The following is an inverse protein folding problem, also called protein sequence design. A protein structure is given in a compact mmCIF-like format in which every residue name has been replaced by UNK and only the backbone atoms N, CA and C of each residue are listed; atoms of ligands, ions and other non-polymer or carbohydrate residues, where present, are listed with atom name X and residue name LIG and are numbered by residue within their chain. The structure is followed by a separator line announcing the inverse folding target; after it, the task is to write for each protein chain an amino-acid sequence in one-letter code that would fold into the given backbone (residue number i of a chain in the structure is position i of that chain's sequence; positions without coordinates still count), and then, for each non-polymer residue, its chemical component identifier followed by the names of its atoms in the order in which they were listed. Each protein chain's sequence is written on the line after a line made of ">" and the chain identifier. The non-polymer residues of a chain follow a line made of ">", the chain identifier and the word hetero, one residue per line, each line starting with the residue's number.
data_IF_358306645720
#
_entry.id   IF_358306645720
#
_cell.length_a   1.000
_cell.length_b   1.000
_cell.length_c   1.000
_cell.angle_alpha   90.00
_cell.angle_beta   90.00
_cell.angle_gamma   90.00
#
_symmetry.space_group_name_H-M   'P 1'
#
loop_
_entity.id
_entity.type
_entity.pdbx_description
1 polymer ?
#
# COMPACT_ATOMS: atom_id res chain seq x y z
N UNK A 1 -19.23 2.01 29.31
CA UNK A 1 -19.43 2.02 27.39
C UNK A 1 -19.23 0.26 27.37
N UNK A 2 -17.51 0.35 26.68
CA UNK A 2 -16.96 -0.73 26.21
C UNK A 2 -17.38 -2.03 26.89
N UNK A 3 -17.26 -2.32 27.97
CA UNK A 3 -17.76 -3.69 28.53
C UNK A 3 -19.16 -4.10 28.58
N UNK A 4 -20.34 -3.09 28.48
CA UNK A 4 -21.78 -3.46 28.09
C UNK A 4 -21.83 -3.92 26.78
N UNK A 5 -20.66 -3.56 25.62
CA UNK A 5 -20.80 -4.06 24.21
C UNK A 5 -20.14 -5.36 24.33
N UNK A 6 -18.97 -5.42 24.89
CA UNK A 6 -18.42 -6.91 25.42
C UNK A 6 -19.62 -8.05 26.31
N UNK A 7 -20.16 -7.61 26.73
CA UNK A 7 -21.16 -8.36 27.31
C UNK A 7 -22.13 -8.44 26.55
N UNK A 8 -22.40 -8.07 25.77
CA UNK A 8 -23.89 -8.47 24.28
C UNK A 8 -23.46 -9.03 23.27
N UNK A 9 -22.36 -8.57 23.06
CA UNK A 9 -21.58 -9.37 22.14
C UNK A 9 -21.75 -11.31 22.72
N UNK A 10 -21.05 -11.33 23.32
CA UNK A 10 -20.95 -12.12 24.60
C UNK A 10 -22.06 -13.11 24.17
N UNK A 11 -23.41 -12.58 24.39
CA UNK A 11 -24.54 -13.40 24.39
C UNK A 11 -24.47 -14.13 23.01
N UNK A 12 -24.41 -13.35 21.61
CA UNK A 12 -24.62 -14.01 20.19
C UNK A 12 -23.40 -14.88 20.21
N UNK A 13 -22.13 -14.86 20.66
CA UNK A 13 -21.31 -15.90 20.57
C UNK A 13 -21.36 -16.88 19.90
N UNK A 14 -22.11 -18.07 20.58
CA UNK A 14 -22.60 -19.32 20.24
C UNK A 14 -23.03 -19.22 18.91
N UNK A 15 -24.67 -18.12 18.87
CA UNK A 15 -25.30 -18.08 17.52
C UNK A 15 -24.50 -18.09 16.19
N UNK A 16 -23.52 -16.69 16.39
CA UNK A 16 -22.73 -16.50 15.59
C UNK A 16 -21.93 -17.82 14.77
N UNK A 17 -20.98 -18.44 16.05
CA UNK A 17 -20.34 -19.58 16.05
C UNK A 17 -21.34 -20.76 15.34
N UNK A 18 -22.49 -20.90 15.04
CA UNK A 18 -23.37 -21.48 14.59
C UNK A 18 -23.76 -21.84 13.63
N UNK A 19 -23.91 -20.32 13.21
CA UNK A 19 -24.55 -19.62 11.49
C UNK A 19 -23.67 -19.85 10.95
N UNK A 20 -21.93 -19.29 11.10
CA UNK A 20 -20.52 -19.45 10.53
C UNK A 20 -19.99 -20.57 10.38
N UNK A 21 -20.16 -21.57 9.65
CA UNK A 21 -18.81 -22.74 8.99
C UNK A 21 -17.27 -22.00 9.20
N UNK A 22 -17.31 -21.15 9.00
CA UNK A 22 -15.70 -20.51 8.30
C UNK A 22 -15.33 -19.67 9.56
N UNK A 23 -13.95 -19.45 10.39
CA UNK A 23 -13.97 -18.52 10.84
C UNK A 23 -13.51 -17.34 10.40
N UNK A 24 -12.84 -17.39 9.66
CA UNK A 24 -13.03 -15.96 8.97
C UNK A 24 -14.19 -15.18 8.32
N UNK A 25 -15.26 -15.78 8.17
CA UNK A 25 -16.52 -15.09 8.11
C UNK A 25 -17.16 -14.14 9.72
N UNK A 26 -17.05 -15.22 10.91
CA UNK A 26 -17.15 -15.08 12.02
C UNK A 26 -16.43 -13.78 12.42
N UNK A 27 -15.10 -13.51 12.24
CA UNK A 27 -13.94 -12.94 12.66
C UNK A 27 -14.34 -11.08 11.62
N UNK A 28 -15.31 -11.10 10.31
CA UNK A 28 -15.25 -10.38 9.49
C UNK A 28 -16.85 -9.60 9.80
N UNK A 29 -18.06 -10.96 10.49
CA UNK A 29 -19.16 -10.15 11.22
C UNK A 29 -19.13 -9.49 12.19
N UNK A 30 -17.99 -9.87 13.29
CA UNK A 30 -17.86 -8.97 14.61
C UNK A 30 -17.15 -8.24 14.33
N UNK A 31 -16.04 -7.70 13.12
CA UNK A 31 -15.15 -6.51 12.71
C UNK A 31 -16.35 -5.57 12.34
N UNK A 32 -17.59 -6.07 11.18
CA UNK A 32 -17.99 -5.13 10.81
C UNK A 32 -19.40 -5.06 12.25
N UNK A 33 -20.17 -5.71 12.88
CA UNK A 33 -21.00 -5.49 14.09
C UNK A 33 -19.90 -4.28 15.28
N UNK A 34 -19.13 -4.39 15.40
CA UNK A 34 -18.22 -3.59 15.94
C UNK A 34 -17.66 -2.33 15.68
N UNK A 35 -17.49 -2.30 14.64
CA UNK A 35 -17.37 -0.85 13.42
C UNK A 35 -18.34 -0.01 13.49
N UNK A 36 -19.38 -0.71 13.60
CA UNK A 36 -21.01 0.03 12.54
C UNK A 36 -21.83 -0.24 13.80
N UNK A 37 -23.04 0.11 13.05
CA UNK A 37 -24.52 0.86 14.19
C UNK A 37 -24.80 -0.13 15.42
N UNK A 38 -24.22 -1.33 15.34
CA UNK A 38 -24.59 -2.02 16.30
C UNK A 38 -24.17 -1.37 18.13
N UNK A 39 -22.62 -0.93 17.74
CA UNK A 39 -21.76 -0.37 18.53
C UNK A 39 -22.42 0.45 18.67
N UNK A 40 -22.88 1.77 17.91
CA UNK A 40 -23.36 3.23 18.40
C UNK A 40 -24.58 3.32 18.85
N UNK A 41 -25.26 1.87 18.82
CA UNK A 41 -26.92 1.92 19.27
C UNK A 41 -26.22 1.33 20.97
N UNK A 42 -25.17 0.83 21.33
CA UNK A 42 -25.09 0.19 22.53
C UNK A 42 -24.51 1.12 23.26
N UNK A 43 -23.80 1.99 22.81
CA UNK A 43 -23.66 3.53 23.11
C UNK A 43 -23.92 4.24 23.85
N UNK A 44 -25.32 4.10 22.65
CA UNK A 44 -26.55 5.08 22.79
C UNK A 44 -27.97 5.02 24.09
N UNK A 45 -27.09 3.76 23.84
CA UNK A 45 -28.49 2.68 25.05
C UNK A 45 -29.43 2.04 24.92
N UNK A 46 -29.55 1.94 23.63
CA UNK A 46 -30.49 1.08 22.89
C UNK A 46 -30.09 -0.40 22.38
N UNK A 47 -30.21 -1.14 23.63
CA UNK A 47 -29.48 -2.23 23.60
C UNK A 47 -31.23 -3.61 23.10
N UNK A 48 -31.47 -3.28 22.80
CA UNK A 48 -32.86 -4.27 22.17
C UNK A 48 -32.42 -4.02 20.58
N UNK A 49 -32.58 -2.69 20.27
CA UNK A 49 -32.46 -2.04 18.61
C UNK A 49 -30.88 -2.52 18.41
N UNK A 50 -29.72 -2.65 19.36
CA UNK A 50 -28.75 -3.33 18.74
C UNK A 50 -28.75 -4.79 18.67
N UNK A 51 -29.49 -5.41 19.59
CA UNK A 51 -29.87 -6.91 19.59
C UNK A 51 -30.50 -7.44 18.27
N UNK A 52 -31.67 -6.56 18.11
CA UNK A 52 -32.56 -6.73 17.01
C UNK A 52 -31.79 -6.93 15.58
N UNK A 53 -31.14 -5.69 15.67
CA UNK A 53 -30.14 -5.69 14.09
C UNK A 53 -29.09 -6.60 14.33
N UNK A 54 -28.32 -7.14 15.00
CA UNK A 54 -27.52 -8.43 15.02
C UNK A 54 -28.30 -9.26 14.53
N UNK A 55 -29.42 -9.65 15.04
CA UNK A 55 -29.80 -10.90 14.63
C UNK A 55 -30.28 -10.78 12.75
N UNK A 56 -31.19 -9.73 12.83
CA UNK A 56 -31.20 -9.37 11.39
C UNK A 56 -30.39 -8.90 10.34
N UNK A 57 -28.83 -8.88 10.87
CA UNK A 57 -27.62 -8.54 10.32
C UNK A 57 -27.26 -10.17 9.87
N UNK A 58 -27.22 -11.28 10.94
CA UNK A 58 -26.90 -12.86 10.96
C UNK A 58 -27.50 -13.73 10.19
N UNK A 59 -28.92 -13.03 9.75
CA UNK A 59 -30.45 -13.76 9.06
C UNK A 59 -29.82 -13.32 7.33
N UNK A 60 -29.25 -12.10 7.46
CA UNK A 60 -28.87 -11.72 5.58
C UNK A 60 -27.81 -12.05 5.76
N UNK A 61 -26.55 -12.51 6.49
CA UNK A 61 -25.04 -12.85 5.87
C UNK A 61 -25.55 -14.57 5.19
N UNK A 62 -24.66 -14.60 4.52
CA UNK A 62 -24.63 -15.91 3.28
C UNK A 62 -23.43 -16.69 4.29
N UNK A 63 -23.08 -17.77 4.33
CA UNK A 63 -22.32 -18.26 4.87
C UNK A 63 -21.48 -19.39 3.28
N UNK A 64 -20.99 -18.73 2.57
CA UNK A 64 -20.39 -18.70 1.48
C UNK A 64 -19.02 -18.69 1.57
N UNK A 65 -18.12 -19.32 1.40
CA UNK A 65 -16.46 -19.23 1.17
C UNK A 65 -16.22 -17.73 1.22
N UNK A 66 -15.29 -16.81 1.99
CA UNK A 66 -14.81 -15.91 1.94
C UNK A 66 -14.19 -15.47 0.68
N UNK A 67 -14.88 -14.35 -0.13
CA UNK A 67 -14.01 -13.99 -1.07
C UNK A 67 -12.83 -12.77 -0.83
N UNK A 68 -11.35 -13.15 -0.77
CA UNK A 68 -10.53 -12.52 -0.86
C UNK A 68 -10.39 -11.49 -1.66
N UNK A 69 -9.74 -10.19 -1.23
CA UNK A 69 -8.96 -9.26 -1.90
C UNK A 69 -7.74 -8.81 -1.69
N UNK A 70 -7.39 -7.75 -2.70
CA UNK A 70 -5.61 -7.42 -2.65
C UNK A 70 -6.02 -6.00 -2.21
N UNK A 71 -5.10 -5.33 -1.23
CA UNK A 71 -4.74 -3.80 -0.97
C UNK A 71 -3.32 -3.75 -1.57
N UNK A 72 -3.51 -3.12 -2.65
CA UNK A 72 -1.93 -1.92 -3.13
C UNK A 72 -1.86 -1.22 -2.11
N UNK A 73 -0.80 -1.41 -1.18
CA UNK A 73 -0.91 0.25 -0.56
C UNK A 73 0.08 0.43 -0.14
N UNK A 74 0.67 1.97 -0.80
CA UNK A 74 1.88 3.15 -0.66
C UNK A 74 1.69 3.18 0.66
N UNK A 75 3.26 2.57 1.40
CA UNK A 75 3.81 2.96 2.62
C UNK A 75 4.26 4.38 2.73
N UNK A 76 4.19 5.13 1.93
CA UNK A 76 5.20 6.60 1.71
C UNK A 76 6.92 6.16 1.63
N UNK A 77 7.09 7.36 2.12
CA UNK A 77 8.82 7.30 2.03
C UNK A 77 9.42 7.14 3.38
N UNK A 78 9.12 7.02 4.71
CA UNK A 78 9.68 5.61 5.47
C UNK A 78 9.20 5.69 6.52
N UNK A 79 8.81 7.48 6.93
CA UNK A 79 8.01 7.93 8.52
C UNK A 79 6.65 7.48 7.97
N UNK A 80 6.10 6.59 9.72
CA UNK A 80 4.88 6.37 9.87
C UNK A 80 3.71 7.71 9.58
N UNK A 81 4.33 8.74 9.67
CA UNK A 81 3.08 9.86 9.99
C UNK A 81 2.66 10.40 8.69
N UNK A 82 3.52 9.68 7.50
CA UNK A 82 3.07 10.00 6.05
C UNK A 82 2.03 8.64 5.36
N UNK A 83 1.75 7.97 6.60
CA UNK A 83 0.84 6.98 5.89
C UNK A 83 -0.67 7.84 5.95
N UNK A 84 -1.38 7.34 4.61
CA UNK A 84 -3.04 7.59 4.42
C UNK A 84 -3.53 7.09 5.71
N UNK A 85 -4.46 7.61 6.37
CA UNK A 85 -5.61 7.01 6.90
C UNK A 85 -5.95 5.92 6.59
N UNK A 86 -6.12 5.66 5.39
CA UNK A 86 -6.63 4.59 4.87
C UNK A 86 -5.72 2.94 4.63
N UNK A 87 -4.67 3.41 4.47
CA UNK A 87 -3.10 2.57 4.47
C UNK A 87 -3.49 2.28 6.11
N UNK A 88 -3.62 2.55 6.72
CA UNK A 88 -3.53 2.49 8.35
C UNK A 88 -4.89 1.49 8.65
N UNK A 89 -5.67 2.09 8.39
CA UNK A 89 -7.14 1.23 8.07
C UNK A 89 -6.48 0.06 7.38
N UNK A 90 -6.57 -0.48 6.54
CA UNK A 90 -6.04 -1.58 5.66
C UNK A 90 -4.88 -2.72 6.76
N UNK A 91 -3.84 -2.21 6.76
CA UNK A 91 -3.04 -2.75 7.51
C UNK A 91 -3.63 -3.35 9.01
N UNK A 92 -4.59 -2.43 9.69
CA UNK A 92 -5.14 -3.26 10.80
C UNK A 92 -6.00 -4.38 10.48
N UNK A 93 -6.65 -4.44 8.86
CA UNK A 93 -7.51 -5.20 8.49
C UNK A 93 -6.81 -7.09 7.64
N UNK A 94 -6.15 -6.34 7.38
CA UNK A 94 -5.06 -7.31 6.48
C UNK A 94 -4.81 -8.76 7.06
N UNK A 95 -5.60 -10.31 6.73
CA UNK A 95 -4.37 -11.20 7.37
C UNK A 95 -3.38 -11.44 7.13
N UNK A 96 -2.77 -11.54 5.61
CA UNK A 96 -1.71 -11.53 5.22
C UNK A 96 -1.28 -9.99 4.34
N UNK A 97 0.29 -9.86 4.94
CA UNK A 97 0.94 -8.52 4.73
C UNK A 97 2.16 -9.08 3.53
N UNK A 98 2.54 -8.64 2.62
CA UNK A 98 3.04 -9.34 1.37
C UNK A 98 3.85 -7.48 1.81
N UNK A 99 5.53 -7.56 1.64
CA UNK A 99 6.46 -6.41 1.96
C UNK A 99 7.86 -6.80 1.23
N UNK A 100 8.35 -5.41 1.35
CA UNK A 100 9.84 -5.67 0.43
C UNK A 100 10.93 -4.74 1.46
N UNK A 101 12.11 -4.06 0.70
CA UNK A 101 13.05 -3.76 1.82
C UNK A 101 12.50 -2.25 2.32
N UNK A 102 11.91 -1.75 0.97
CA UNK A 102 11.50 -0.26 0.85
C UNK A 102 10.55 -0.01 1.98
N UNK A 103 10.09 -0.58 2.96
CA UNK A 103 9.00 -0.69 3.60
C UNK A 103 9.83 -0.36 5.04
N UNK A 104 9.92 0.26 6.29
CA UNK A 104 10.66 0.87 7.09
C UNK A 104 9.53 -0.44 8.18
N UNK A 105 10.91 -0.68 9.14
CA UNK A 105 10.09 -1.92 10.54
C UNK A 105 8.90 -0.85 10.88
N UNK A 106 9.16 0.32 11.28
CA UNK A 106 8.08 1.36 12.26
C UNK A 106 6.67 1.03 11.76
N UNK A 107 6.88 1.10 10.09
CA UNK A 107 5.94 1.19 9.49
C UNK A 107 4.97 -0.63 9.50
N UNK A 108 6.05 -1.20 9.22
CA UNK A 108 5.08 -2.87 10.09
C UNK A 108 4.71 -3.06 11.07
N UNK A 109 5.78 -2.28 12.33
CA UNK A 109 4.83 -2.56 13.20
C UNK A 109 3.56 -2.00 13.34
N UNK A 110 2.95 -0.99 12.88
CA UNK A 110 1.17 -1.23 12.51
C UNK A 110 0.90 -2.12 12.15
N UNK A 111 1.04 -3.00 11.32
CA UNK A 111 0.11 -3.68 10.72
C UNK A 111 -0.26 -4.68 12.28
N UNK A 112 -1.54 -5.27 12.27
CA UNK A 112 -1.64 -6.15 13.10
C UNK A 112 -1.25 -7.06 13.63
N UNK A 113 -1.08 -7.53 14.81
CA UNK A 113 0.30 -8.48 15.49
C UNK A 113 -0.24 -10.06 14.81
N UNK A 114 -1.02 -10.65 14.49
CA UNK A 114 -1.57 -11.86 14.01
C UNK A 114 -1.82 -12.08 12.83
N UNK A 115 -1.57 -10.82 11.53
CA UNK A 115 -1.10 -10.76 10.76
C UNK A 115 -0.25 -11.49 9.82
N UNK A 116 0.36 -12.60 8.71
CA UNK A 116 1.03 -13.31 8.39
C UNK A 116 2.32 -12.35 7.85
N UNK A 117 3.07 -12.25 8.12
CA UNK A 117 3.96 -11.11 7.17
C UNK A 117 4.62 -11.88 6.32
N UNK A 118 5.15 -12.00 5.24
CA UNK A 118 5.76 -12.46 3.87
C UNK A 118 6.85 -11.53 3.28
N UNK A 119 8.06 -12.09 3.93
CA UNK A 119 9.21 -10.82 2.40
C UNK A 119 9.20 -10.78 1.45
N UNK A 120 9.23 -10.07 0.55
CA UNK A 120 9.31 -10.65 -0.65
C UNK A 120 10.37 -9.95 -1.81
N UNK A 121 11.37 -9.08 -0.94
CA UNK A 121 12.81 -8.78 -1.54
C UNK A 121 13.85 -9.12 -1.30
N UNK A 122 14.89 -8.71 -2.00
CA UNK A 122 15.97 -9.82 -2.24
C UNK A 122 16.98 -9.51 -0.67
N UNK A 123 16.83 -10.71 -0.20
CA UNK A 123 17.87 -11.19 1.14
C UNK A 123 19.37 -11.82 0.31
N UNK A 124 20.34 -11.39 0.99
CA UNK A 124 21.60 -11.62 0.44
C UNK A 124 21.88 -13.05 0.64
N UNK A 125 21.18 -13.94 0.79
CA UNK A 125 21.16 -15.47 1.12
C UNK A 125 20.00 -16.45 0.06
N UNK A 126 18.88 -15.79 0.19
CA UNK A 126 18.20 -16.07 -0.62
C UNK A 126 17.39 -15.71 -2.48
N UNK A 127 17.20 -16.16 -3.09
CA UNK A 127 16.97 -16.03 -4.37
C UNK A 127 15.59 -14.60 -4.28
N UNK A 128 15.62 -13.76 -4.68
CA UNK A 128 14.70 -13.25 -5.01
C UNK A 128 13.28 -13.49 -5.00
N UNK A 129 12.16 -13.15 -4.75
CA UNK A 129 11.20 -13.69 -5.54
C UNK A 129 10.81 -12.76 -6.54
N UNK A 130 10.39 -13.64 -7.94
CA UNK A 130 10.66 -12.85 -9.28
C UNK A 130 9.26 -11.69 -8.91
N UNK A 131 8.75 -10.83 -10.04
CA UNK A 131 7.88 -9.84 -9.92
C UNK A 131 6.30 -11.22 -10.78
N UNK A 132 7.07 -11.89 -10.83
CA UNK A 132 5.78 -13.11 -11.29
C UNK A 132 5.46 -13.96 -9.98
N UNK A 133 6.43 -14.56 -9.05
CA UNK A 133 6.31 -15.01 -8.45
C UNK A 133 5.27 -14.31 -7.03
N UNK A 134 5.50 -12.73 -7.02
CA UNK A 134 4.98 -12.40 -6.29
C UNK A 134 3.31 -12.22 -6.80
N UNK A 135 3.27 -11.54 -7.96
CA UNK A 135 2.08 -11.36 -8.46
C UNK A 135 0.99 -12.99 -8.51
N UNK A 136 1.53 -14.40 -8.39
CA UNK A 136 1.08 -15.08 -8.49
C UNK A 136 0.31 -15.52 -7.24
N UNK A 137 1.79 -15.56 -6.12
CA UNK A 137 1.18 -15.28 -4.43
C UNK A 137 0.34 -14.55 -3.85
N UNK A 138 -0.33 -12.81 -4.77
CA UNK A 138 -1.30 -12.56 -4.06
C UNK A 138 -2.31 -13.05 -4.92
N UNK A 139 -2.00 -13.77 -5.86
CA UNK A 139 -3.69 -14.80 -6.57
C UNK A 139 -4.00 -15.52 -5.05
N UNK A 140 -3.21 -16.28 -5.81
CA UNK A 140 -3.76 -17.93 -4.66
C UNK A 140 -3.96 -17.20 -3.55
N UNK A 141 -3.63 -16.24 -2.70
CA UNK A 141 -3.70 -15.87 -1.60
C UNK A 141 -5.41 -15.62 -1.08
N UNK A 142 -5.52 -14.52 -2.28
CA UNK A 142 -6.81 -14.39 -2.20
C UNK A 142 -8.15 -15.22 -2.88
N UNK A 143 -7.65 -16.21 -3.42
CA UNK A 143 -8.33 -17.44 -3.71
C UNK A 143 -8.52 -18.28 -2.60
N UNK A 144 -7.93 -18.48 -1.59
CA UNK A 144 -7.87 -18.75 -0.64
C UNK A 144 -8.57 -17.92 0.42
N UNK A 145 -9.30 -16.91 0.23
CA UNK A 145 -10.36 -16.02 0.95
C UNK A 145 -9.82 -15.05 1.65
N UNK A 146 -8.11 -14.74 1.82
CA UNK A 146 -7.47 -14.00 2.80
C UNK A 146 -7.90 -12.20 2.05
N UNK A 147 -7.41 -11.40 3.48
CA UNK A 147 -7.16 -10.27 3.10
C UNK A 147 -5.86 -9.87 2.38
N UNK A 148 -4.99 -9.71 1.43
CA UNK A 148 -3.65 -9.52 1.12
C UNK A 148 -3.74 -8.07 1.10
N UNK A 149 -2.92 -7.58 1.68
CA UNK A 149 -2.29 -6.52 1.66
C UNK A 149 -0.59 -6.38 0.87
N UNK A 150 -0.39 -6.12 0.06
CA UNK A 150 0.69 -5.52 -1.15
C UNK A 150 1.18 -4.69 0.11
N UNK A 151 2.34 -4.40 0.59
CA UNK A 151 2.81 -2.69 1.09
C UNK A 151 3.93 -2.22 0.13
N UNK A 152 4.14 -1.48 -0.29
CA UNK A 152 5.03 -1.14 -1.07
C UNK A 152 5.72 0.33 -0.86
N UNK A 153 6.94 0.62 -0.74
CA UNK A 153 8.01 2.02 -0.52
C UNK A 153 7.03 3.05 -1.54
N UNK A 154 6.95 4.30 -1.25
CA UNK A 154 6.30 5.28 -1.71
C UNK A 154 4.88 5.40 -2.36
N UNK A 155 4.96 5.29 -3.49
CA UNK A 155 3.48 5.04 -4.44
C UNK A 155 3.26 3.59 -5.08
N UNK A 156 2.49 3.15 -5.15
CA UNK A 156 1.90 1.61 -5.54
C UNK A 156 2.62 1.95 -7.32
N UNK A 157 1.60 3.44 -7.78
CA UNK A 157 2.27 3.31 -9.52
C UNK A 157 2.96 4.47 -9.93
N UNK A 158 4.21 4.89 -8.93
CA UNK A 158 5.15 5.42 -9.57
C UNK A 158 6.72 4.46 -8.91
N UNK A 159 6.73 4.16 -10.35
CA UNK A 159 7.84 3.00 -10.37
C UNK A 159 8.04 2.13 -9.41
N UNK A 160 6.77 1.81 -8.96
CA UNK A 160 6.35 0.37 -7.72
C UNK A 160 5.98 -1.07 -8.70
N UNK A 161 5.94 -0.56 -10.22
CA UNK A 161 5.27 -1.50 -10.45
C UNK A 161 4.00 -2.58 -10.32
N UNK A 162 3.14 -1.62 -9.67
CA UNK A 162 1.60 -1.74 -9.40
C UNK A 162 1.20 -2.14 -10.44
N UNK A 163 1.28 -1.55 -11.68
CA UNK A 163 0.51 -1.92 -12.67
C UNK A 163 0.35 -3.37 -13.36
N UNK A 164 1.61 -4.29 -13.14
CA UNK A 164 2.02 -5.53 -13.74
C UNK A 164 1.01 -6.03 -12.45
N UNK A 165 0.81 -5.86 -11.01
CA UNK A 165 0.29 -6.69 -10.17
C UNK A 165 -0.99 -6.75 -9.90
N UNK A 166 -1.71 -5.51 -10.90
CA UNK A 166 -3.35 -5.14 -10.78
C UNK A 166 -3.88 -5.89 -12.43
N UNK A 167 -2.65 -5.88 -13.29
CA UNK A 167 -3.33 -6.74 -14.38
C UNK A 167 -3.51 -8.20 -14.15
N UNK A 168 -2.84 -8.90 -13.42
CA UNK A 168 -2.66 -10.18 -12.84
C UNK A 168 -3.39 -10.39 -11.74
N UNK A 169 -3.88 -9.61 -10.81
CA UNK A 169 -5.39 -9.67 -10.02
C UNK A 169 -6.57 -9.47 -10.85
N UNK A 170 -6.88 -8.87 -12.09
CA UNK A 170 -7.47 -8.69 -12.94
C UNK A 170 -7.75 -9.75 -14.18
N UNK A 171 -7.06 -9.98 -14.57
CA UNK A 171 -7.10 -11.15 -15.78
C UNK A 171 -7.34 -12.36 -14.43
N UNK A 172 -7.48 -12.32 -13.56
CA UNK A 172 -7.60 -14.04 -12.42
C UNK A 172 -9.36 -13.04 -11.61
N UNK A 173 -9.49 -12.53 -11.97
CA UNK A 173 -11.07 -11.75 -11.55
C UNK A 173 -10.78 -11.84 -10.12
N UNK A 174 -9.48 -11.41 -8.79
CA UNK A 174 -9.69 -10.99 -7.85
C UNK A 174 -9.74 -9.20 -7.28
N UNK A 175 -10.77 -9.11 -6.62
CA UNK A 175 -11.19 -7.73 -6.24
C UNK A 175 -9.70 -7.14 -5.74
N UNK A 176 -9.66 -5.69 -5.90
CA UNK A 176 -8.25 -5.29 -5.61
C UNK A 176 -8.93 -3.79 -5.09
N UNK A 177 -8.16 -3.20 -4.30
CA UNK A 177 -7.96 -1.26 -4.69
C UNK A 177 -6.42 -1.26 -4.04
N UNK A 178 -6.86 0.16 -4.98
CA UNK A 178 -4.96 0.69 -4.54
C UNK A 178 -5.15 1.87 -3.96
N UNK A 179 -4.28 2.03 -2.82
CA UNK A 179 -4.04 3.15 -1.65
C UNK A 179 -2.88 4.12 -1.89
N UNK A 180 -3.02 5.21 -2.74
CA UNK A 180 -1.78 5.59 -2.96
C UNK A 180 -0.78 6.18 -1.45
N UNK A 181 0.58 6.03 -1.99
CA UNK A 181 1.25 6.87 -0.96
C UNK A 181 2.37 7.85 -1.28
N UNK A 182 2.86 9.03 -0.32
CA UNK A 182 3.73 9.96 -0.14
C UNK A 182 4.93 8.91 -0.99
N UNK A 183 4.86 9.44 -2.86
CA UNK A 183 6.20 8.86 -3.61
C UNK A 183 7.46 9.80 -3.32
N UNK A 184 8.84 9.31 -3.19
CA UNK A 184 10.00 9.54 -2.48
C UNK A 184 10.43 10.83 -3.46
N UNK A 185 9.84 11.60 -4.25
CA UNK A 185 9.70 12.88 -5.01
C UNK A 185 9.43 13.57 -3.74
N UNK A 186 7.91 13.47 -3.49
CA UNK A 186 7.28 14.87 -2.81
C UNK A 186 7.75 14.34 -1.33
N UNK A 187 7.99 13.46 -0.50
CA UNK A 187 8.55 12.99 0.43
C UNK A 187 10.00 13.68 0.78
N UNK A 188 10.71 12.98 0.04
CA UNK A 188 11.97 14.12 0.27
C UNK A 188 12.55 15.35 -0.43
N UNK A 189 11.80 16.01 -1.32
CA UNK A 189 11.79 17.47 -1.85
C UNK A 189 11.04 18.29 -0.36
N UNK A 190 9.92 17.44 0.46
CA UNK A 190 9.37 18.52 1.49
C UNK A 190 10.61 18.23 2.39
N UNK A 191 11.39 17.20 2.91
CA UNK A 191 11.92 17.44 4.03
C UNK A 191 13.69 18.00 3.68
N UNK A 192 14.09 17.71 2.29
CA UNK A 192 15.20 18.73 2.37
C UNK A 192 14.96 20.45 1.85
N UNK A 193 13.45 21.14 1.57
CA UNK A 193 12.96 22.33 1.55
C UNK A 193 13.41 22.54 0.28
N UNK A 194 12.87 21.66 -0.79
CA UNK A 194 13.50 21.81 -1.93
C UNK A 194 11.78 21.70 -2.85
N UNK A 195 11.32 22.62 -3.36
CA UNK A 195 10.06 22.88 -3.87
C UNK A 195 10.27 22.47 -5.10
N UNK A 196 9.94 21.41 -5.98
CA UNK A 196 9.61 20.32 -7.39
C UNK A 196 8.91 21.37 -8.33
N UNK A 197 8.18 22.02 -7.78
CA UNK A 197 7.77 23.54 -8.86
C UNK A 197 7.70 24.64 -8.02
N UNK A 198 7.96 25.76 -8.67
CA UNK A 198 8.22 26.93 -8.26
C UNK A 198 7.45 27.76 -9.77
N UNK A 199 7.14 28.88 -9.32
CA UNK A 199 6.66 30.12 -10.40
C UNK A 199 7.72 30.69 -11.57
N UNK A 200 8.77 31.15 -10.88
CA UNK A 200 9.99 31.63 -11.30
C UNK A 200 10.72 30.64 -12.22
N UNK A 201 11.19 29.58 -12.00
CA UNK A 201 11.84 28.75 -12.33
C UNK A 201 11.55 27.41 -12.27
N UNK A 202 10.80 26.29 -12.02
CA UNK A 202 9.89 25.52 -12.60
C UNK A 202 8.40 24.77 -12.37
N UNK A 203 7.78 25.21 -13.75
CA UNK A 203 6.39 25.15 -14.23
C UNK A 203 6.07 23.56 -14.13
N UNK A 204 7.07 22.74 -14.53
CA UNK A 204 7.17 21.35 -14.86
C UNK A 204 7.87 20.59 -13.93
N UNK A 205 7.51 19.49 -13.67
CA UNK A 205 8.21 18.57 -13.17
C UNK A 205 8.34 17.16 -13.43
N UNK A 206 8.91 16.36 -13.97
CA UNK A 206 9.44 15.04 -14.61
C UNK A 206 10.00 14.27 -14.05
N UNK A 207 9.21 13.06 -13.93
CA UNK A 207 9.85 12.12 -13.25
C UNK A 207 10.27 10.58 -13.94
N UNK A 208 11.35 10.22 -13.97
CA UNK A 208 11.92 9.37 -14.48
C UNK A 208 12.87 8.09 -13.55
N UNK A 209 12.87 7.16 -14.40
CA UNK A 209 13.96 5.90 -13.78
C UNK A 209 15.02 6.47 -14.08
N UNK A 210 16.45 6.14 -13.26
CA UNK A 210 17.67 6.07 -13.83
C UNK A 210 18.11 4.58 -13.59
N UNK A 211 16.88 3.52 -13.11
CA UNK A 211 17.77 2.29 -14.05
C UNK A 211 18.51 1.86 -14.77
N UNK A 212 19.39 0.93 -14.47
CA UNK A 212 20.53 0.77 -15.79
C UNK A 212 19.68 -0.60 -16.23
N UNK A 213 19.63 -0.40 -17.87
CA UNK A 213 19.28 -1.93 -18.50
C UNK A 213 20.59 -2.25 -19.27
N UNK A 214 20.91 -3.17 -19.43
CA UNK A 214 22.00 -3.70 -20.10
C UNK A 214 23.50 -2.44 -20.18
N UNK A 215 23.30 -1.95 -18.44
CA UNK A 215 24.42 -0.59 -18.45
C UNK A 215 24.33 0.27 -19.52
N UNK A 216 23.06 0.58 -19.28
CA UNK A 216 22.39 2.45 -20.63
C UNK A 216 20.98 2.73 -19.69
N UNK A 217 21.12 4.03 -19.91
CA UNK A 217 19.51 4.56 -19.81
C UNK A 217 19.33 4.95 -20.67
N UNK A 218 18.31 4.50 -21.11
CA UNK A 218 17.17 5.08 -22.56
C UNK A 218 16.45 6.09 -22.19
N UNK A 219 16.33 7.32 -22.16
CA UNK A 219 15.27 8.24 -21.92
C UNK A 219 15.32 9.83 -22.64
N UNK A 220 14.25 9.82 -22.88
CA UNK A 220 14.13 11.12 -23.89
C UNK A 220 14.73 12.42 -23.76
N UNK A 221 15.98 12.83 -23.64
CA UNK A 221 17.34 13.68 -23.25
C UNK A 221 16.73 14.76 -23.71
N UNK A 222 17.01 14.72 -25.16
CA UNK A 222 16.31 16.48 -25.64
C UNK A 222 14.86 16.91 -24.74
N UNK A 223 14.27 16.22 -24.53
CA UNK A 223 12.91 16.71 -23.97
C UNK A 223 13.48 16.65 -22.16
N UNK A 224 14.13 16.33 -21.69
CA UNK A 224 14.73 16.19 -20.68
C UNK A 224 15.66 17.83 -20.20
N UNK A 225 16.50 17.93 -21.21
CA UNK A 225 17.51 19.06 -21.10
C UNK A 225 16.45 20.31 -20.85
N UNK A 226 15.47 20.60 -21.29
CA UNK A 226 14.57 21.19 -21.41
C UNK A 226 14.83 22.49 -20.11
N UNK A 227 14.56 24.09 -20.19
CA UNK A 227 14.84 24.91 -19.22
C UNK A 227 13.55 24.86 -18.92
N UNK A 228 13.40 25.35 -17.09
CA UNK A 228 12.33 25.62 -16.41
C UNK A 228 11.18 24.09 -16.14
N UNK A 229 11.69 23.19 -15.92
CA UNK A 229 11.32 22.34 -15.09
C UNK A 229 12.61 21.47 -14.12
N UNK A 230 12.14 20.84 -13.02
CA UNK A 230 12.35 19.83 -12.27
C UNK A 230 12.52 18.65 -12.72
N UNK A 231 13.63 18.06 -12.80
CA UNK A 231 13.58 16.76 -13.03
C UNK A 231 14.02 15.75 -11.72
N UNK A 232 13.03 14.85 -11.52
CA UNK A 232 13.20 13.92 -10.38
C UNK A 232 13.88 12.58 -11.05
N UNK A 233 15.22 11.97 -10.46
CA UNK A 233 15.64 10.46 -11.45
C UNK A 233 15.65 9.53 -9.81
N UNK A 234 14.40 8.85 -9.84
CA UNK A 234 14.75 7.75 -9.44
C UNK A 234 15.69 6.37 -9.62
N UNK A 235 15.98 5.95 -8.30
CA UNK A 235 17.10 4.73 -8.86
C UNK A 235 18.42 5.20 -9.65
N UNK A 236 18.70 6.23 -9.82
CA UNK A 236 19.97 7.24 -10.61
C UNK A 236 21.40 6.66 -9.92
N UNK A 237 21.53 6.71 -8.74
CA UNK A 237 22.74 6.62 -7.98
C UNK A 237 24.09 6.05 -8.85
N UNK A 238 23.16 4.82 -9.38
CA UNK A 238 24.53 4.01 -9.88
C UNK A 238 24.62 4.21 -11.51
N UNK A 239 23.42 4.80 -12.39
CA UNK A 239 23.47 5.37 -13.24
C UNK A 239 24.14 6.80 -13.51
N UNK A 240 24.52 7.46 -12.27
CA UNK A 240 24.60 9.14 -12.21
C UNK A 240 25.48 9.60 -12.94
N UNK A 241 27.05 9.18 -13.67
CA UNK A 241 27.92 9.63 -14.16
C UNK A 241 27.47 9.81 -15.61
N UNK A 242 26.45 8.81 -16.48
CA UNK A 242 25.79 8.36 -17.57
C UNK A 242 24.72 9.88 -17.30
N UNK A 243 23.78 9.74 -16.76
CA UNK A 243 22.69 10.89 -16.25
C UNK A 243 23.23 12.21 -16.54
N UNK A 244 24.28 12.53 -15.84
CA UNK A 244 25.30 13.79 -16.01
C UNK A 244 25.41 14.22 -17.44
N UNK A 245 26.33 13.27 -18.09
CA UNK A 245 26.92 13.39 -19.28
C UNK A 245 26.02 13.31 -20.26
N UNK A 246 24.81 12.70 -20.02
CA UNK A 246 23.86 12.68 -21.63
C UNK A 246 22.43 14.21 -21.08
N UNK A 247 22.68 14.60 -19.92
CA UNK A 247 22.09 15.84 -19.96
C UNK A 247 22.41 16.99 -20.37
N UNK A 248 23.92 17.34 -19.98
CA UNK A 248 25.14 17.94 -20.46
C UNK A 248 24.81 17.75 -21.90
N UNK A 249 25.69 16.81 -22.72
CA UNK A 249 25.16 16.88 -23.76
C UNK A 249 23.94 17.12 -24.67
N UNK A 250 23.05 17.06 -23.92
CA UNK A 250 22.10 17.46 -24.85
C UNK A 250 21.51 18.97 -24.48
N UNK A 251 22.38 19.55 -23.52
CA UNK A 251 22.30 21.37 -23.73
C UNK A 251 21.78 21.34 -22.13
N UNK A 252 21.72 21.10 -21.17
CA UNK A 252 21.88 20.86 -19.81
C UNK A 252 23.12 22.05 -19.66
N UNK A 253 22.99 23.23 -18.88
CA UNK A 253 23.87 23.43 -18.16
C UNK A 253 24.93 22.32 -17.24
N UNK A 254 26.15 22.66 -17.51
CA UNK A 254 27.13 21.85 -16.49
C UNK A 254 26.65 22.08 -15.33
N UNK A 255 26.59 23.85 -14.82
CA UNK A 255 26.99 24.24 -13.25
C UNK A 255 24.68 23.94 -13.24
N UNK A 256 23.93 23.34 -13.60
CA UNK A 256 22.98 22.94 -12.94
C UNK A 256 22.62 22.80 -11.88
N UNK A 257 21.92 23.97 -11.19
CA UNK A 257 21.65 22.91 -9.21
C UNK A 257 21.07 21.67 -9.15
N UNK A 258 21.27 20.91 -8.12
CA UNK A 258 20.91 19.35 -8.11
C UNK A 258 21.68 18.94 -6.83
N UNK A 259 20.88 18.30 -6.62
CA UNK A 259 20.67 17.33 -4.93
C UNK A 259 20.60 16.53 -4.87
N UNK A 260 21.35 15.06 -4.25
CA UNK A 260 20.87 13.91 -4.23
C UNK A 260 20.50 13.62 -3.01
N UNK A 261 19.70 12.97 -2.59
CA UNK A 261 18.89 12.27 -1.39
C UNK A 261 18.62 11.23 -1.10
N UNK A 262 19.02 10.82 -0.04
CA UNK A 262 18.83 9.11 0.09
C UNK A 262 18.14 9.20 1.54
N UNK A 263 17.70 8.45 1.85
CA UNK A 263 16.89 8.13 3.41
C UNK A 263 17.70 7.12 3.57
#
# INVERSE_FOLDING_TARGET
>A
AYGRLAQIAGKFRHQVKAHFKHAENRRIFWEKMLQGPFTERILAGKEQAAEDYLLQSLQHEKNEPPRGEVYLVGAGPGNPDLLTFRAMRLMQQADVVIYDRLVSADILDLVRRDATRIYAGKERSHRTMEQESINQLLVRLAQEGKRVLRLKGGDPFIFGRGGEEIETLASHRIPFQVVPGITAASGVAAYAGIPLTHRDYAQSCTFVTGHLKNDTIDLDWPTLARPNQTIVIYMGLLGLPILCQQLIHHGLAADTPAAIIQQ
#
